data_IF_821368989162
#
_entry.id   IF_821368989162
#
_cell.length_a   1.000
_cell.length_b   1.000
_cell.length_c   1.000
_cell.angle_alpha   90.00
_cell.angle_beta   90.00
_cell.angle_gamma   90.00
#
_symmetry.space_group_name_H-M   'P 1'
#
loop_
_entity.id
_entity.type
_entity.pdbx_description
1 polymer ?
#
# COMPACT_ATOMS: atom_id res chain seq x y z
N UNK A 1 20.61 18.11 32.60
CA UNK A 1 19.40 17.29 32.27
C UNK A 1 19.84 17.66 30.64
N UNK A 2 20.82 16.62 29.72
CA UNK A 2 20.63 16.64 28.26
C UNK A 2 19.12 17.12 27.77
N UNK A 3 18.63 17.61 26.87
CA UNK A 3 17.16 18.01 26.59
C UNK A 3 17.49 16.92 25.00
N UNK A 4 16.53 16.20 25.33
CA UNK A 4 16.14 14.98 24.19
C UNK A 4 15.08 15.99 22.98
N UNK A 5 15.73 15.34 22.45
CA UNK A 5 14.82 15.97 20.78
C UNK A 5 13.48 15.50 20.74
N UNK A 6 12.76 16.14 20.74
CA UNK A 6 11.39 15.36 19.94
C UNK A 6 10.97 15.04 18.96
N UNK A 7 10.59 13.61 18.98
CA UNK A 7 10.67 12.82 17.42
C UNK A 7 9.52 11.87 17.12
N UNK A 8 8.73 12.18 16.16
CA UNK A 8 7.75 11.24 15.23
C UNK A 8 8.43 9.91 14.29
N UNK A 9 7.89 8.95 14.61
CA UNK A 9 8.16 7.97 14.37
C UNK A 9 7.34 7.20 12.94
N UNK A 10 7.48 6.76 11.66
CA UNK A 10 6.57 6.17 11.02
C UNK A 10 6.86 4.77 10.77
N UNK A 11 5.75 4.00 10.43
CA UNK A 11 6.36 2.10 10.39
C UNK A 11 5.59 2.01 9.32
N UNK A 12 6.21 1.04 7.77
CA UNK A 12 5.33 0.52 7.17
C UNK A 12 5.67 -1.10 7.15
N UNK A 13 4.69 -1.56 7.39
CA UNK A 13 4.64 -2.66 7.24
C UNK A 13 4.04 -3.70 5.53
N UNK A 14 5.20 -3.74 4.59
CA UNK A 14 4.66 -4.04 3.51
C UNK A 14 4.95 -5.28 3.31
N UNK A 15 4.67 -5.73 2.13
CA UNK A 15 4.86 -7.04 1.84
C UNK A 15 6.13 -7.87 1.88
N UNK A 16 6.96 -6.81 1.12
CA UNK A 16 8.33 -7.39 0.90
C UNK A 16 9.86 -7.68 2.03
N UNK A 17 9.08 -6.00 2.66
CA UNK A 17 10.03 -5.56 3.59
C UNK A 17 9.05 -4.43 4.65
N UNK A 18 9.73 -4.81 5.88
CA UNK A 18 9.03 -4.02 6.78
C UNK A 18 10.23 -2.98 7.49
N UNK A 19 9.35 -1.40 7.16
CA UNK A 19 10.77 0.08 7.48
C UNK A 19 10.33 0.59 8.70
N UNK A 20 11.36 1.40 9.41
CA UNK A 20 10.30 2.71 10.42
C UNK A 20 11.43 3.91 10.08
N UNK A 21 11.14 5.07 9.61
CA UNK A 21 11.93 6.60 10.05
C UNK A 21 11.31 6.92 10.93
N UNK A 22 12.35 7.80 11.46
CA UNK A 22 12.25 8.86 12.78
C UNK A 22 12.36 10.52 12.09
N UNK A 23 11.34 11.15 12.21
CA UNK A 23 11.79 12.73 12.17
C UNK A 23 11.43 13.51 12.81
N UNK A 24 12.44 15.04 12.98
CA UNK A 24 12.29 15.53 13.82
C UNK A 24 11.95 16.94 12.83
N UNK A 25 11.41 18.16 13.40
CA UNK A 25 11.86 19.30 12.76
C UNK A 25 12.83 19.94 12.67
N UNK A 26 13.65 19.37 14.02
CA UNK A 26 15.44 20.31 14.52
C UNK A 26 16.33 19.63 13.50
N UNK A 27 16.20 18.42 12.70
CA UNK A 27 16.84 17.66 12.26
C UNK A 27 16.56 17.28 10.52
N UNK A 28 17.36 17.68 9.43
CA UNK A 28 16.99 17.39 8.02
C UNK A 28 17.54 16.21 7.76
N UNK A 29 18.21 15.04 8.79
CA UNK A 29 17.83 13.83 8.42
C UNK A 29 17.09 12.94 8.91
N UNK A 30 16.45 11.61 8.21
CA UNK A 30 15.61 11.29 8.17
C UNK A 30 16.10 9.59 8.56
N UNK A 31 16.56 9.51 9.77
CA UNK A 31 17.15 8.00 10.36
C UNK A 31 16.24 6.72 10.19
N UNK A 32 16.68 5.74 8.95
CA UNK A 32 15.65 4.64 8.26
C UNK A 32 16.22 3.18 8.96
N UNK A 33 15.46 2.39 8.76
CA UNK A 33 16.35 0.61 8.76
C UNK A 33 14.84 -0.07 8.11
N UNK A 34 15.07 -0.81 7.77
CA UNK A 34 14.56 -1.54 7.22
C UNK A 34 14.98 -3.22 7.51
N UNK A 35 13.77 -3.90 7.45
CA UNK A 35 14.02 -5.67 7.27
C UNK A 35 12.86 -6.50 6.71
N UNK A 36 12.74 -7.21 6.00
CA UNK A 36 12.23 -8.46 5.52
C UNK A 36 11.09 -8.58 6.40
N UNK A 37 10.08 -8.59 5.63
CA UNK A 37 8.93 -9.39 6.04
C UNK A 37 8.85 -10.76 6.01
N UNK A 38 8.71 -11.57 7.17
CA UNK A 38 9.13 -12.76 7.63
C UNK A 38 7.65 -13.91 7.21
N UNK A 39 7.15 -13.96 5.96
CA UNK A 39 6.60 -14.55 5.36
C UNK A 39 7.04 -15.94 5.42
N UNK A 40 5.86 -17.05 5.94
CA UNK A 40 6.02 -18.46 5.68
C UNK A 40 5.00 -18.67 4.75
N UNK A 41 5.85 -19.47 3.64
CA UNK A 41 5.73 -20.10 2.43
C UNK A 41 5.82 -21.78 2.71
N UNK A 42 4.42 -22.54 2.53
CA UNK A 42 4.27 -23.67 2.87
C UNK A 42 4.50 -23.90 1.46
N UNK A 43 3.50 -25.60 1.70
CA UNK A 43 3.13 -26.67 0.72
C UNK A 43 2.28 -25.40 0.19
N UNK A 44 2.00 -25.96 -1.30
CA UNK A 44 1.16 -25.50 -2.36
C UNK A 44 0.97 -23.97 -2.64
N UNK A 45 2.03 -22.99 -2.28
CA UNK A 45 2.12 -21.80 -2.15
C UNK A 45 0.97 -20.56 -1.35
N UNK A 46 0.72 -21.70 -0.36
CA UNK A 46 -0.01 -20.92 1.19
C UNK A 46 1.00 -19.74 1.80
N UNK A 47 1.08 -19.13 2.02
CA UNK A 47 2.05 -18.17 2.13
C UNK A 47 1.14 -17.06 3.44
N UNK A 48 1.46 -17.24 4.80
CA UNK A 48 1.29 -16.42 5.88
C UNK A 48 2.44 -15.91 7.08
N UNK A 49 1.85 -15.50 8.21
CA UNK A 49 2.62 -14.98 9.11
C UNK A 49 1.85 -15.16 10.90
N UNK A 50 2.95 -15.55 11.52
CA UNK A 50 2.20 -15.35 12.81
C UNK A 50 1.91 -13.81 13.17
N UNK A 51 0.91 -13.75 13.45
CA UNK A 51 0.45 -12.39 14.37
C UNK A 51 1.82 -11.19 15.49
N UNK A 52 2.00 -12.04 16.29
CA UNK A 52 3.26 -12.04 16.93
C UNK A 52 4.26 -11.82 16.53
N UNK A 53 4.46 -11.88 15.41
CA UNK A 53 5.66 -12.07 14.79
C UNK A 53 5.93 -10.54 13.97
N UNK A 54 4.82 -10.31 13.87
CA UNK A 54 4.29 -8.49 13.33
C UNK A 54 4.75 -7.83 14.02
N UNK A 55 4.19 -8.22 15.09
CA UNK A 55 4.47 -6.81 16.55
C UNK A 55 6.11 -7.02 16.94
N UNK A 56 6.65 -8.24 16.66
CA UNK A 56 8.08 -8.48 17.08
C UNK A 56 8.51 -7.70 16.24
N UNK A 57 8.35 -7.81 14.62
CA UNK A 57 9.02 -6.71 13.78
C UNK A 57 8.71 -5.28 13.99
N UNK A 58 7.75 -4.37 14.28
CA UNK A 58 7.29 -3.54 14.84
C UNK A 58 8.35 -2.88 15.72
N UNK A 59 8.08 -3.69 17.43
CA UNK A 59 8.90 -3.89 18.51
C UNK A 59 10.30 -3.24 17.74
N UNK A 60 10.94 -4.15 17.18
CA UNK A 60 12.29 -3.82 16.41
C UNK A 60 12.52 -2.83 15.89
N UNK A 61 11.83 -2.82 14.83
CA UNK A 61 11.89 -1.43 14.42
C UNK A 61 11.57 -0.32 14.86
N UNK A 62 11.16 -0.01 15.91
CA UNK A 62 10.90 1.14 16.68
C UNK A 62 12.35 0.96 17.18
N UNK A 63 12.96 0.30 18.15
CA UNK A 63 14.12 0.13 18.62
C UNK A 63 15.02 0.39 18.17
N UNK A 64 15.42 -0.14 16.80
CA UNK A 64 16.43 0.34 15.64
C UNK A 64 16.50 1.37 15.15
N UNK A 65 15.46 2.36 15.35
CA UNK A 65 15.26 3.26 14.16
C UNK A 65 15.31 4.38 15.29
N UNK A 66 15.01 4.53 17.03
CA UNK A 66 15.63 5.38 17.85
C UNK A 66 16.72 5.62 17.77
N UNK A 67 17.29 4.15 18.26
CA UNK A 67 18.96 4.10 18.42
C UNK A 67 19.69 4.58 17.44
N UNK A 68 19.08 4.43 15.66
CA UNK A 68 19.55 5.17 14.84
C UNK A 68 20.05 6.93 15.03
N UNK A 69 18.56 7.51 15.68
CA UNK A 69 18.36 8.52 15.81
C UNK A 69 19.34 9.24 17.03
N UNK A 70 19.42 8.38 17.76
CA UNK A 70 20.07 8.88 19.53
C UNK A 70 21.98 8.48 19.05
N UNK A 71 22.38 7.75 17.57
CA UNK A 71 23.97 7.94 17.47
C UNK A 71 24.17 8.82 16.84
N UNK A 72 23.18 9.81 15.77
CA UNK A 72 23.51 11.12 15.20
C UNK A 72 22.90 12.66 16.02
N UNK A 73 21.75 12.06 16.93
CA UNK A 73 21.20 13.46 17.23
C UNK A 73 21.39 13.78 18.71
N UNK A 74 21.83 12.40 19.49
CA UNK A 74 21.56 12.47 20.95
C UNK A 74 20.25 12.15 21.52
N UNK A 75 20.36 11.92 22.91
CA UNK A 75 18.88 11.58 23.39
C UNK A 75 17.44 11.73 22.63
N UNK A 76 16.84 10.98 22.33
CA UNK A 76 15.31 11.45 21.60
C UNK A 76 14.57 10.93 22.69
N UNK A 77 13.07 11.29 22.47
CA UNK A 77 11.80 11.31 22.79
C UNK A 77 10.56 11.06 21.37
N UNK A 78 10.38 9.81 21.83
CA UNK A 78 8.99 9.91 20.40
C UNK A 78 8.00 10.22 21.10
N UNK A 79 7.28 11.26 19.96
CA UNK A 79 5.89 11.34 20.51
C UNK A 79 4.59 10.87 20.33
N UNK A 80 4.76 10.41 18.85
CA UNK A 80 3.90 9.79 18.27
C UNK A 80 4.33 8.55 17.87
N UNK A 81 3.96 7.58 17.19
CA UNK A 81 3.65 6.46 16.41
C UNK A 81 2.80 6.64 15.37
N UNK A 82 3.44 6.80 14.02
CA UNK A 82 1.82 6.53 13.36
C UNK A 82 2.50 4.56 12.13
N UNK A 83 1.60 3.64 12.12
CA UNK A 83 1.47 1.97 11.11
C UNK A 83 0.66 2.52 9.94
N UNK A 84 1.43 2.46 8.93
CA UNK A 84 0.68 2.15 7.48
C UNK A 84 1.17 0.25 7.04
N UNK A 85 0.85 0.00 6.27
CA UNK A 85 0.86 -1.36 5.95
C UNK A 85 -0.08 -2.08 4.77
N UNK A 86 0.32 -2.87 4.45
CA UNK A 86 -0.66 -3.78 3.43
C UNK A 86 -2.04 -3.98 3.82
N UNK A 87 -3.00 -3.88 3.53
CA UNK A 87 -4.70 -3.49 3.20
C UNK A 87 -5.20 -5.29 3.58
N UNK A 88 -5.56 -5.76 2.88
CA UNK A 88 -6.59 -7.09 2.65
C UNK A 88 -6.09 -8.10 3.46
N UNK A 89 -5.12 -8.52 3.77
CA UNK A 89 -4.69 -9.12 5.13
C UNK A 89 -5.04 -8.59 6.56
N UNK A 90 -5.29 -9.43 7.25
CA UNK A 90 -5.96 -9.35 8.62
C UNK A 90 -5.74 -10.21 9.75
N UNK A 91 -5.98 -9.99 11.20
CA UNK A 91 -6.29 -10.69 12.04
C UNK A 91 -7.02 -10.85 12.33
N UNK A 92 -7.44 -12.02 13.01
CA UNK A 92 -9.03 -12.53 13.39
C UNK A 92 -8.26 -12.73 14.63
N UNK A 93 -9.07 -11.89 15.93
CA UNK A 93 -9.31 -11.66 17.20
C UNK A 93 -10.47 -12.63 17.97
N UNK A 94 -10.22 -13.33 18.84
CA UNK A 94 -11.40 -13.88 19.58
C UNK A 94 -11.97 -13.31 20.87
N UNK A 95 -12.90 -13.59 21.41
CA UNK A 95 -13.54 -12.32 22.13
C UNK A 95 -12.32 -11.82 23.55
N UNK A 96 -11.80 -12.18 23.68
CA UNK A 96 -10.50 -12.32 24.84
C UNK A 96 -9.73 -11.34 24.09
N UNK A 97 -9.63 -10.85 22.65
CA UNK A 97 -8.42 -10.17 21.87
C UNK A 97 -7.34 -10.44 21.90
N UNK A 98 -7.26 -11.85 21.70
CA UNK A 98 -6.21 -12.26 21.01
C UNK A 98 -5.76 -13.06 20.01
N UNK A 99 -4.73 -13.36 18.74
CA UNK A 99 -5.31 -13.73 17.41
C UNK A 99 -5.46 -15.36 17.31
N UNK A 100 -6.58 -16.04 16.83
CA UNK A 100 -7.10 -16.90 16.88
C UNK A 100 -6.23 -17.59 15.75
N UNK A 101 -5.93 -17.31 14.40
CA UNK A 101 -5.19 -17.60 13.64
C UNK A 101 -4.19 -16.82 12.76
N UNK A 102 -3.04 -17.48 11.68
CA UNK A 102 -1.76 -17.07 11.04
C UNK A 102 -3.02 -15.51 10.46
N UNK A 103 -1.97 -14.79 9.84
CA UNK A 103 -2.32 -13.44 9.11
C UNK A 103 -1.87 -14.25 7.35
N UNK A 104 -2.98 -14.39 6.91
CA UNK A 104 -3.00 -14.85 5.47
C UNK A 104 -2.52 -13.89 4.82
N UNK A 105 -1.11 -13.82 3.69
CA UNK A 105 -1.21 -12.97 2.85
C UNK A 105 -2.41 -12.51 1.55
N UNK A 106 -2.42 -11.40 1.50
CA UNK A 106 -3.32 -10.39 0.39
C UNK A 106 -3.25 -11.47 -0.78
N UNK A 107 -1.95 -11.76 -0.89
CA UNK A 107 -1.97 -12.80 -2.82
C UNK A 107 -2.20 -14.02 -2.18
N UNK A 108 -2.49 -14.55 -1.08
CA UNK A 108 -2.80 -16.18 -1.03
C UNK A 108 -3.88 -16.37 -1.47
N UNK A 109 -4.18 -17.53 -2.75
CA UNK A 109 -5.60 -18.02 -2.90
C UNK A 109 -6.28 -18.79 -2.08
N UNK A 110 -6.40 -18.95 -0.67
CA UNK A 110 -7.12 -19.11 -0.11
C UNK A 110 -8.58 -18.42 0.24
N UNK A 111 -9.68 -19.15 0.27
CA UNK A 111 -10.88 -18.64 0.54
C UNK A 111 -11.24 -18.24 -1.28
N UNK A 112 -10.80 -18.65 -2.18
CA UNK A 112 -11.32 -18.55 -3.84
C UNK A 112 -11.91 -19.76 -3.37
N UNK A 113 -12.05 -20.97 -3.17
CA UNK A 113 -12.97 -21.86 -3.26
C UNK A 113 -14.61 -21.64 -2.88
N UNK A 114 -14.21 -21.27 -1.44
CA UNK A 114 -15.39 -21.07 -0.52
C UNK A 114 -16.34 -19.45 -1.77
N UNK A 115 -15.17 -18.61 -2.56
CA UNK A 115 -15.79 -17.40 -2.60
C UNK A 115 -16.57 -18.24 -4.12
N UNK A 116 -16.47 -18.96 -4.84
CA UNK A 116 -17.19 -20.01 -5.68
C UNK A 116 -17.96 -20.52 -5.56
N UNK A 117 -17.88 -21.18 -4.17
CA UNK A 117 -19.49 -21.74 -3.16
C UNK A 117 -20.52 -20.50 -3.39
N UNK A 118 -19.74 -19.59 -2.52
CA UNK A 118 -20.59 -18.28 -2.04
C UNK A 118 -21.39 -17.58 -3.54
N UNK A 119 -20.68 -17.91 -4.71
CA UNK A 119 -21.12 -17.41 -6.07
C UNK A 119 -22.38 -18.32 -6.42
N UNK A 120 -21.96 -19.23 -6.21
CA UNK A 120 -23.35 -20.68 -6.85
C UNK A 120 -24.36 -20.54 -5.69
N UNK A 121 -24.24 -20.30 -4.37
CA UNK A 121 -25.71 -20.01 -3.34
C UNK A 121 -25.76 -18.68 -3.37
N UNK A 122 -25.52 -17.64 -3.54
CA UNK A 122 -26.16 -16.04 -3.90
C UNK A 122 -25.56 -16.04 -4.95
N UNK A 123 -25.66 -16.07 -5.78
CA UNK A 123 -25.07 -15.41 -7.28
C UNK A 123 -26.01 -13.99 -7.15
N UNK A 124 -26.80 -13.09 -6.84
CA UNK A 124 -27.38 -11.74 -6.84
C UNK A 124 -26.28 -11.17 -5.60
N UNK A 125 -25.85 -11.50 -4.76
CA UNK A 125 -24.92 -11.05 -4.07
C UNK A 125 -23.55 -10.82 -4.76
N UNK A 126 -22.63 -11.91 -5.23
CA UNK A 126 -21.84 -11.83 -5.97
C UNK A 126 -21.76 -10.82 -7.62
N UNK A 127 -23.02 -10.77 -8.36
CA UNK A 127 -23.03 -10.05 -8.98
C UNK A 127 -23.20 -8.37 -8.31
N UNK A 128 -23.72 -8.06 -7.26
CA UNK A 128 -23.64 -6.61 -6.89
C UNK A 128 -22.26 -6.69 -5.87
N UNK A 129 -21.25 -7.04 -5.55
CA UNK A 129 -20.45 -7.27 -5.13
C UNK A 129 -19.34 -6.20 -5.49
N UNK A 130 -18.69 -6.01 -7.27
CA UNK A 130 -18.32 -5.21 -7.63
C UNK A 130 -18.36 -3.84 -7.18
N UNK A 131 -20.13 -3.60 -7.78
CA UNK A 131 -20.59 -2.15 -7.84
C UNK A 131 -20.65 -1.98 -6.57
N UNK A 132 -21.09 -2.11 -5.68
CA UNK A 132 -20.86 -1.98 -3.93
C UNK A 132 -19.48 -1.51 -3.65
N UNK A 133 -18.79 -3.13 -3.46
CA UNK A 133 -17.69 -2.52 -2.87
C UNK A 133 -16.71 -1.72 -4.02
N UNK A 134 -16.40 -1.74 -4.68
CA UNK A 134 -15.46 -1.09 -5.73
C UNK A 134 -14.50 -2.13 -5.93
N UNK A 135 -14.53 -3.80 -5.58
CA UNK A 135 -13.22 -4.42 -5.55
C UNK A 135 -13.30 -5.77 -6.27
N UNK A 136 -12.60 -5.86 -6.97
CA UNK A 136 -12.62 -6.95 -8.22
C UNK A 136 -13.52 -8.67 -6.94
N UNK A 137 -13.66 -9.17 -7.81
CA UNK A 137 -14.62 -10.56 -6.92
C UNK A 137 -13.75 -11.55 -7.28
N UNK A 138 -12.29 -11.59 -6.00
CA UNK A 138 -11.23 -12.67 -6.08
C UNK A 138 -11.28 -12.61 -4.50
N UNK A 139 -10.39 -13.69 -4.49
CA UNK A 139 -9.49 -13.81 -3.26
C UNK A 139 -8.63 -13.02 -2.35
N UNK A 140 -8.87 -11.95 -3.58
CA UNK A 140 -7.76 -10.68 -2.76
C UNK A 140 -8.12 -9.86 -1.27
N UNK A 141 -9.26 -9.86 -1.53
CA UNK A 141 -10.45 -9.13 -0.50
C UNK A 141 -10.48 -10.22 0.93
N UNK A 142 -10.16 -9.22 2.19
CA UNK A 142 -10.30 -9.89 3.31
C UNK A 142 -11.98 -11.00 3.68
N UNK A 143 -12.57 -10.52 2.59
CA UNK A 143 -14.20 -11.60 2.42
C UNK A 143 -13.61 -12.98 2.29
N UNK A 144 -12.94 -12.79 1.41
CA UNK A 144 -12.47 -14.58 1.05
C UNK A 144 -11.49 -15.16 2.31
N UNK A 145 -10.59 -14.32 2.61
CA UNK A 145 -10.08 -14.92 3.64
C UNK A 145 -11.02 -14.98 5.08
N UNK A 146 -11.66 -14.35 5.53
CA UNK A 146 -13.05 -14.96 6.74
C UNK A 146 -14.00 -15.89 5.99
N UNK A 147 -14.46 -15.81 5.00
CA UNK A 147 -14.64 -17.64 4.34
C UNK A 147 -14.40 -18.45 4.53
N UNK A 148 -12.98 -18.83 4.38
CA UNK A 148 -12.17 -19.52 4.67
C UNK A 148 -11.72 -20.22 6.02
N UNK A 149 -11.67 -18.78 7.08
CA UNK A 149 -11.62 -19.24 8.16
C UNK A 149 -12.90 -19.65 9.18
N UNK A 150 -14.15 -18.85 8.57
CA UNK A 150 -15.29 -19.69 8.83
C UNK A 150 -15.56 -21.01 8.38
N UNK A 151 -15.04 -21.44 7.44
CA UNK A 151 -14.99 -23.18 6.61
C UNK A 151 -14.40 -24.06 7.28
N UNK A 152 -13.49 -23.78 8.60
CA UNK A 152 -12.33 -24.40 9.24
C UNK A 152 -12.92 -24.10 10.39
N UNK A 153 -13.94 -23.74 10.85
CA UNK A 153 -14.69 -23.68 12.30
C UNK A 153 -14.40 -22.21 13.37
N UNK A 154 -13.91 -21.41 12.53
CA UNK A 154 -13.23 -20.32 13.35
C UNK A 154 -14.92 -19.62 13.14
N UNK A 155 -14.72 -18.01 13.92
CA UNK A 155 -15.52 -17.12 14.17
C UNK A 155 -17.09 -17.95 14.34
N UNK A 156 -17.41 -18.71 15.18
CA UNK A 156 -18.47 -19.81 15.71
C UNK A 156 -19.11 -18.89 16.62
N UNK A 157 -18.46 -17.64 17.21
CA UNK A 157 -19.31 -16.51 18.25
C UNK A 157 -19.26 -15.06 18.14
N UNK A 158 -20.52 -14.83 17.43
CA UNK A 158 -20.26 -12.97 17.38
C UNK A 158 -20.08 -11.71 17.96
N UNK A 159 -18.96 -12.36 18.82
CA UNK A 159 -17.93 -11.12 19.40
C UNK A 159 -16.57 -11.50 18.77
N UNK A 160 -16.12 -12.06 17.90
CA UNK A 160 -15.10 -11.96 16.56
C UNK A 160 -14.61 -10.39 16.34
N UNK A 161 -13.48 -10.31 16.26
CA UNK A 161 -13.57 -9.08 15.50
C UNK A 161 -11.82 -9.39 14.56
N UNK A 162 -12.17 -8.40 13.15
CA UNK A 162 -10.84 -8.38 12.20
C UNK A 162 -10.13 -7.44 12.50
N UNK A 163 -9.24 -6.76 12.24
CA UNK A 163 -8.45 -5.64 12.29
C UNK A 163 -7.08 -6.19 11.18
N UNK A 164 -7.02 -5.42 10.19
CA UNK A 164 -6.08 -5.27 9.16
C UNK A 164 -4.74 -4.91 10.16
N UNK A 165 -3.51 -5.44 9.44
CA UNK A 165 -2.45 -5.32 9.81
C UNK A 165 -1.86 -4.25 10.58
N UNK A 166 -2.09 -2.90 10.00
CA UNK A 166 -1.52 -1.71 10.37
C UNK A 166 -2.62 -1.91 12.27
N UNK A 167 -3.81 -2.27 11.79
CA UNK A 167 -4.60 -1.72 12.86
C UNK A 167 -4.53 -3.37 14.14
N UNK A 168 -3.96 -4.12 13.73
CA UNK A 168 -3.16 -5.29 14.59
C UNK A 168 -2.10 -4.59 15.24
N UNK A 169 -0.98 -4.25 14.63
CA UNK A 169 0.50 -3.58 15.45
C UNK A 169 -0.47 -2.12 16.10
N UNK A 170 -1.01 -1.62 16.16
CA UNK A 170 -1.64 -0.49 16.88
C UNK A 170 -2.52 -0.83 17.97
N UNK A 171 -3.17 -1.97 18.15
CA UNK A 171 -3.83 -2.69 18.95
C UNK A 171 -3.04 -3.48 20.15
N UNK A 172 -2.05 -4.23 19.33
CA UNK A 172 -0.80 -4.81 19.66
C UNK A 172 0.17 -4.25 20.77
N UNK A 173 0.52 -3.20 20.41
CA UNK A 173 1.36 -1.81 21.00
C UNK A 173 0.93 -1.05 22.06
N UNK A 174 -0.89 -1.73 22.60
CA UNK A 174 -1.30 -0.76 23.84
C UNK A 174 -2.81 0.08 23.34
N UNK A 175 -3.10 0.16 21.97
CA UNK A 175 -3.89 1.25 21.20
C UNK A 175 -5.09 0.45 21.27
N UNK A 176 -6.16 1.31 20.77
CA UNK A 176 -7.83 0.85 20.79
C UNK A 176 -7.63 -0.37 19.84
N UNK A 177 -8.60 -1.40 19.54
CA UNK A 177 -9.40 -1.34 18.62
C UNK A 177 -10.57 -0.34 17.60
N UNK A 178 -9.18 -0.15 16.09
CA UNK A 178 -10.11 0.65 15.80
C UNK A 178 -10.39 0.01 13.87
N UNK A 179 -11.06 1.14 13.19
CA UNK A 179 -11.13 0.58 12.34
C UNK A 179 -10.77 1.84 11.29
N UNK A 180 -9.76 1.88 10.37
CA UNK A 180 -9.33 2.71 9.26
C UNK A 180 -10.00 2.81 7.91
N UNK A 181 -10.94 3.92 7.24
CA UNK A 181 -11.30 3.85 6.14
C UNK A 181 -10.91 3.19 4.74
N UNK A 182 -9.75 3.38 4.72
CA UNK A 182 -9.26 3.20 3.77
C UNK A 182 -8.60 1.78 3.65
N UNK A 183 -8.38 1.27 4.99
CA UNK A 183 -8.02 -0.58 4.89
C UNK A 183 -9.25 -0.93 5.09
N UNK A 184 -10.33 -0.40 5.95
CA UNK A 184 -11.50 -1.03 5.33
C UNK A 184 -12.29 -1.55 4.54
N UNK A 185 -12.10 -0.16 3.58
CA UNK A 185 -12.21 -0.14 2.04
C UNK A 185 -12.09 -1.41 1.06
N UNK A 186 -10.45 -2.14 1.79
CA UNK A 186 -10.35 -3.26 1.23
C UNK A 186 -10.69 -4.61 1.05
N UNK A 187 -11.51 -4.75 2.18
CA UNK A 187 -12.36 -5.79 3.32
C UNK A 187 -13.43 -6.56 2.22
N UNK A 188 -14.27 -6.22 1.77
CA UNK A 188 -15.04 -6.35 0.77
C UNK A 188 -16.32 -6.37 1.75
N UNK A 189 -16.60 -5.90 3.29
CA UNK A 189 -17.63 -5.80 4.02
C UNK A 189 -17.81 -4.21 4.12
N UNK A 190 -17.07 -3.38 3.12
CA UNK A 190 -18.23 -1.88 3.28
C UNK A 190 -18.83 -1.37 2.13
N UNK A 191 -19.58 -0.71 2.06
CA UNK A 191 -20.81 -0.02 0.72
C UNK A 191 -19.73 0.95 0.50
N UNK A 192 -19.20 1.17 -0.44
CA UNK A 192 -18.50 2.38 -0.49
C UNK A 192 -19.55 3.11 -1.03
N UNK A 193 -20.35 3.56 -1.59
CA UNK A 193 -21.50 4.66 -1.64
C UNK A 193 -21.61 5.16 -0.54
N UNK A 194 -21.75 4.31 0.82
CA UNK A 194 -22.33 4.47 1.75
C UNK A 194 -21.40 5.63 3.28
N UNK A 195 -20.48 4.16 2.92
CA UNK A 195 -18.55 4.01 3.80
C UNK A 195 -19.36 3.37 5.06
N UNK A 196 -20.53 2.66 4.87
CA UNK A 196 -20.77 1.85 6.24
C UNK A 196 -20.69 0.44 5.59
N UNK A 197 -20.92 -0.52 6.70
CA UNK A 197 -20.38 -1.67 6.79
C UNK A 197 -21.60 -2.20 6.19
N UNK A 198 -21.75 -3.21 5.24
CA UNK A 198 -22.34 -3.59 4.24
C UNK A 198 -23.07 -5.12 4.77
N UNK A 199 -24.45 -4.77 5.75
CA UNK A 199 -25.26 -6.12 6.16
C UNK A 199 -25.24 -7.21 4.94
N UNK A 200 -25.24 -7.39 4.06
CA UNK A 200 -25.52 -8.19 2.91
C UNK A 200 -24.23 -9.14 2.62
N UNK A 201 -22.97 -8.43 3.00
CA UNK A 201 -21.48 -9.01 3.05
C UNK A 201 -21.44 -9.90 4.11
N UNK A 202 -22.11 -9.22 5.30
CA UNK A 202 -22.26 -9.85 6.88
C UNK A 202 -23.01 -11.16 6.74
N UNK A 203 -24.14 -10.84 6.03
CA UNK A 203 -25.08 -12.22 5.95
C UNK A 203 -24.49 -13.39 4.84
N UNK A 204 -24.03 -12.67 3.89
CA UNK A 204 -23.39 -13.85 3.01
C UNK A 204 -22.42 -14.71 3.78
N UNK A 205 -21.17 -13.98 4.64
CA UNK A 205 -20.06 -14.77 5.26
C UNK A 205 -20.87 -14.67 6.62
N UNK A 206 -21.91 -14.92 7.13
CA UNK A 206 -22.45 -15.33 8.60
C UNK A 206 -21.86 -14.79 9.55
N UNK A 207 -21.37 -13.44 9.19
CA UNK A 207 -20.49 -12.36 10.25
C UNK A 207 -21.64 -11.35 10.77
N UNK A 208 -21.15 -11.22 12.14
CA UNK A 208 -21.69 -10.15 13.20
C UNK A 208 -21.25 -9.34 12.93
N UNK A 209 -22.16 -7.70 12.58
CA UNK A 209 -21.62 -6.24 12.49
C UNK A 209 -20.47 -5.94 13.58
N UNK A 210 -20.14 -6.79 14.32
CA UNK A 210 -18.97 -6.45 15.70
C UNK A 210 -17.91 -7.00 14.99
N UNK A 211 -18.21 -7.51 13.59
CA UNK A 211 -16.41 -7.94 12.90
C UNK A 211 -15.46 -6.95 12.62
N UNK A 212 -16.27 -5.32 12.68
CA UNK A 212 -15.47 -4.25 12.19
C UNK A 212 -15.68 -3.28 13.58
N UNK A 213 -14.39 -3.43 14.06
CA UNK A 213 -14.46 -2.23 15.16
C UNK A 213 -14.75 -0.75 14.63
N UNK A 214 -14.84 0.18 15.86
CA UNK A 214 -15.20 1.93 15.77
C UNK A 214 -14.76 2.25 14.86
N UNK A 215 -15.07 3.28 13.94
CA UNK A 215 -14.11 4.02 12.73
C UNK A 215 -13.17 5.08 13.50
N UNK A 216 -12.14 4.90 12.88
CA UNK A 216 -11.17 6.10 13.24
C UNK A 216 -10.33 6.53 12.17
N UNK A 217 -10.11 8.21 11.96
CA UNK A 217 -9.88 8.12 10.44
C UNK A 217 -8.34 8.19 10.19
N UNK A 218 -7.38 7.92 9.30
CA UNK A 218 -5.94 8.28 9.57
C UNK A 218 -5.36 9.03 9.98
N UNK A 219 -4.83 9.04 10.76
CA UNK A 219 -3.93 10.50 11.56
C UNK A 219 -4.78 10.20 13.15
N UNK A 220 -5.88 9.78 13.14
CA UNK A 220 -6.96 9.87 14.48
C UNK A 220 -5.84 9.17 15.69
N UNK A 221 -5.98 9.88 16.93
CA UNK A 221 -5.21 8.92 18.18
C UNK A 221 -5.97 7.81 18.75
N UNK A 222 -5.34 7.05 18.11
CA UNK A 222 -5.83 5.13 18.80
C UNK A 222 -5.16 4.90 19.88
N UNK A 223 -4.73 5.68 20.73
CA UNK A 223 -4.32 5.24 22.52
C UNK A 223 -3.23 5.62 22.87
N UNK A 224 -2.27 4.81 23.53
CA UNK A 224 -0.51 5.35 23.46
C UNK A 224 0.08 3.60 23.97
N UNK A 225 1.48 4.05 23.43
CA UNK A 225 2.21 2.98 23.30
C UNK A 225 2.84 2.74 24.50
N UNK A 226 2.22 0.95 25.35
CA UNK A 226 2.21 0.48 26.07
C UNK A 226 2.95 -0.88 26.56
N UNK A 227 3.15 -1.52 25.17
CA UNK A 227 4.20 -2.59 25.00
C UNK A 227 5.42 -2.83 25.78
N UNK A 228 5.43 -3.73 26.78
CA UNK A 228 6.25 -4.22 27.07
C UNK A 228 8.03 -3.99 26.86
N UNK A 229 8.13 -4.55 25.65
CA UNK A 229 9.17 -4.55 25.02
C UNK A 229 9.52 -3.13 24.08
N UNK A 230 8.61 -2.16 24.44
CA UNK A 230 8.69 -0.67 23.82
C UNK A 230 10.13 -0.47 24.96
N UNK A 231 11.22 0.23 23.55
CA UNK A 231 12.23 0.92 24.67
C UNK A 231 12.05 2.16 24.92
N UNK A 232 12.83 2.86 26.00
CA UNK A 232 12.07 3.56 27.07
C UNK A 232 12.05 5.13 26.50
N UNK A 233 12.82 4.96 25.23
CA UNK A 233 12.14 6.68 24.32
C UNK A 233 10.70 6.73 23.97
N UNK A 234 10.13 5.47 23.67
CA UNK A 234 9.31 5.19 22.97
C UNK A 234 7.68 5.48 23.98
N UNK A 235 7.70 4.58 25.25
CA UNK A 235 6.92 4.46 25.92
C UNK A 235 5.68 5.94 26.26
N UNK A 236 4.33 5.78 26.07
CA UNK A 236 3.51 6.67 26.22
C UNK A 236 3.32 7.55 25.14
N UNK A 237 4.04 6.92 23.74
CA UNK A 237 3.63 7.65 22.67
C UNK A 237 2.48 7.41 21.86
N UNK A 238 1.92 8.82 21.32
CA UNK A 238 0.70 8.61 20.95
C UNK A 238 0.88 7.05 19.52
N UNK A 239 -0.55 6.50 20.02
CA UNK A 239 -0.46 5.61 18.38
C UNK A 239 -1.39 5.93 17.67
N UNK A 240 -1.35 6.13 16.36
CA UNK A 240 -2.11 5.91 15.25
C UNK A 240 -2.05 5.24 14.04
N UNK A 241 -3.45 4.62 13.32
CA UNK A 241 -3.43 4.32 11.93
C UNK A 241 -3.54 4.90 11.28
N UNK A 242 -2.08 5.00 10.17
CA UNK A 242 -2.06 5.52 9.20
C UNK A 242 -2.62 5.24 7.98
N UNK A 243 -3.18 4.56 7.70
CA UNK A 243 -4.01 3.49 6.91
C UNK A 243 -3.42 2.40 5.86
N UNK A 244 -3.99 2.46 4.94
CA UNK A 244 -3.49 1.74 3.72
C UNK A 244 -1.61 2.07 3.05
N UNK A 245 -1.28 1.41 2.95
CA UNK A 245 0.21 2.19 2.21
C UNK A 245 0.02 2.81 0.98
N UNK A 246 -0.49 2.21 0.15
CA UNK A 246 -0.86 3.45 -1.20
C UNK A 246 -0.91 4.91 -0.79
N UNK A 247 -2.09 5.07 -0.56
CA UNK A 247 -2.56 6.31 0.17
C UNK A 247 -1.64 7.05 0.68
N UNK A 248 -1.21 6.13 1.83
CA UNK A 248 -0.28 6.86 3.15
C UNK A 248 0.93 7.14 2.07
N UNK A 249 1.72 6.57 1.17
CA UNK A 249 2.85 6.95 0.22
C UNK A 249 2.69 7.75 -0.77
N UNK A 250 1.46 8.64 -1.12
CA UNK A 250 1.27 9.29 -1.73
C UNK A 250 0.69 10.68 -0.62
N UNK A 251 0.52 10.68 0.53
CA UNK A 251 1.12 11.85 1.34
C UNK A 251 2.08 11.82 1.56
N UNK A 252 2.78 10.99 1.61
CA UNK A 252 4.45 10.77 1.97
C UNK A 252 5.47 11.92 0.81
N UNK A 253 4.67 12.04 -0.51
CA UNK A 253 5.62 12.74 -1.93
C UNK A 253 4.82 14.22 -1.87
N UNK A 254 3.71 14.44 -1.11
CA UNK A 254 2.85 15.83 -0.81
C UNK A 254 1.96 15.29 -1.90
N UNK A 255 1.38 14.43 -2.67
CA UNK A 255 0.65 14.06 -3.29
C UNK A 255 -0.95 14.07 -2.09
N UNK A 256 -1.56 15.32 -1.91
CA UNK A 256 -2.44 15.81 -1.08
C UNK A 256 -3.64 16.36 -1.87
N UNK A 257 -3.68 16.65 -2.97
CA UNK A 257 -5.13 17.28 -3.70
C UNK A 257 -5.92 16.12 -4.53
N UNK A 258 -6.91 16.75 -4.56
CA UNK A 258 -8.02 15.99 -5.56
C UNK A 258 -7.28 16.21 -7.12
N UNK A 259 -7.62 14.74 -7.81
CA UNK A 259 -7.63 14.36 -8.68
C UNK A 259 -5.71 14.37 -9.34
N UNK A 260 -4.93 13.83 -8.56
CA UNK A 260 -3.88 13.82 -7.95
C UNK A 260 -3.52 12.10 -8.67
N UNK A 261 -2.31 11.46 -9.24
CA UNK A 261 -2.17 10.26 -9.70
C UNK A 261 -0.93 10.30 -8.94
N UNK A 262 -0.31 9.51 -8.12
CA UNK A 262 0.53 8.90 -7.46
C UNK A 262 1.19 7.45 -7.99
N UNK A 263 2.24 7.81 -8.66
CA UNK A 263 2.74 6.28 -9.15
C UNK A 263 3.82 5.58 -8.27
N UNK A 264 3.48 4.80 -7.65
CA UNK A 264 4.56 3.75 -7.01
C UNK A 264 5.54 3.00 -7.67
N UNK A 265 6.69 3.32 -8.00
CA UNK A 265 7.48 2.66 -8.75
C UNK A 265 8.65 1.69 -8.54
N UNK A 266 7.76 0.21 -7.72
CA UNK A 266 8.62 -0.38 -7.21
C UNK A 266 8.72 -2.29 -7.91
N UNK A 267 8.70 -2.78 -7.02
CA UNK A 267 8.40 -4.49 -7.35
C UNK A 267 7.45 -4.43 -8.41
N UNK A 268 6.56 -4.00 -8.32
CA UNK A 268 5.07 -3.80 -9.21
C UNK A 268 5.08 -2.29 -9.18
N UNK A 269 4.59 -1.47 -10.87
CA UNK A 269 3.88 -0.31 -11.25
C UNK A 269 2.27 -0.24 -10.40
N UNK A 270 1.88 0.82 -8.97
CA UNK A 270 1.26 0.76 -8.54
C UNK A 270 0.67 2.39 -8.66
N UNK A 271 -0.42 2.57 -9.29
CA UNK A 271 -1.40 3.60 -9.81
C UNK A 271 -2.54 4.02 -8.86
N UNK A 272 -1.74 5.08 -8.06
CA UNK A 272 -2.78 5.70 -6.78
C UNK A 272 -3.62 6.65 -7.33
N UNK A 273 -4.97 6.88 -7.78
CA UNK A 273 -5.52 8.18 -8.36
C UNK A 273 -6.95 8.67 -7.43
N UNK A 274 -6.56 9.62 -6.63
CA UNK A 274 -7.38 10.55 -5.91
C UNK A 274 -8.64 11.03 -6.75
N UNK A 275 -9.46 10.74 -6.38
CA UNK A 275 -11.16 11.34 -6.54
C UNK A 275 -11.37 11.86 -5.77
N UNK A 276 -12.29 13.01 -5.77
CA UNK A 276 -13.13 13.86 -4.99
C UNK A 276 -14.27 13.47 -4.77
N UNK A 277 -15.02 13.07 -3.48
CA UNK A 277 -16.51 12.89 -3.51
C UNK A 277 -15.99 10.74 -3.06
N UNK A 278 -17.66 10.59 -3.22
CA UNK A 278 -17.97 8.82 -3.61
C UNK A 278 -18.18 9.10 -4.90
N UNK A 279 -17.78 7.51 -5.19
CA UNK A 279 -17.74 7.37 -6.68
C UNK A 279 -19.69 6.78 -7.01
N UNK A 280 -20.29 6.95 -8.20
CA UNK A 280 -21.66 6.33 -8.00
C UNK A 280 -21.27 4.65 -8.65
N UNK A 281 -22.27 4.23 -7.94
CA UNK A 281 -22.50 2.25 -8.44
C UNK A 281 -22.20 2.33 -9.87
N UNK A 282 -22.30 2.72 -10.36
CA UNK A 282 -22.24 2.76 -12.24
C UNK A 282 -20.41 3.10 -12.65
N UNK A 283 -20.47 4.00 -12.03
CA UNK A 283 -18.69 4.60 -11.75
C UNK A 283 -17.62 3.43 -11.64
N UNK A 284 -18.33 2.65 -10.45
CA UNK A 284 -17.49 1.86 -9.37
C UNK A 284 -17.03 0.38 -10.51
N UNK A 285 -18.91 -0.32 -10.85
CA UNK A 285 -18.64 -1.33 -11.46
C UNK A 285 -17.66 -0.74 -12.72
N UNK A 286 -17.53 0.11 -14.15
CA UNK A 286 -17.06 0.68 -14.92
C UNK A 286 -15.68 0.78 -14.68
N UNK A 287 -14.99 1.13 -13.27
CA UNK A 287 -13.96 1.05 -13.34
C UNK A 287 -13.23 -0.10 -12.58
N UNK A 288 -13.95 -0.88 -12.21
CA UNK A 288 -13.40 -2.40 -11.54
C UNK A 288 -13.32 -3.51 -13.02
N UNK A 289 -14.38 -3.16 -14.20
CA UNK A 289 -14.52 -3.57 -15.44
C UNK A 289 -13.01 -2.98 -15.85
N UNK A 290 -12.34 -2.48 -15.85
CA UNK A 290 -11.58 -1.63 -16.54
C UNK A 290 -10.08 -1.91 -15.88
N UNK A 291 -10.36 -3.30 -14.73
CA UNK A 291 -8.97 -3.63 -13.82
C UNK A 291 -8.30 -3.05 -12.80
N UNK A 292 -9.26 -1.97 -12.51
CA UNK A 292 -8.87 -1.03 -10.93
C UNK A 292 -9.80 -1.29 -9.91
N UNK A 293 -9.05 -0.90 -8.70
CA UNK A 293 -10.26 -1.10 -7.54
C UNK A 293 -10.16 0.13 -7.36
N UNK A 294 -11.82 0.62 -6.79
CA UNK A 294 -11.89 1.30 -5.52
C UNK A 294 -11.69 1.54 -4.43
N UNK A 295 -11.38 2.40 -3.52
CA UNK A 295 -11.65 2.27 -2.18
C UNK A 295 -12.06 3.87 -1.16
N UNK A 296 -11.56 3.58 -0.01
CA UNK A 296 -11.25 5.38 0.59
C UNK A 296 -10.15 5.92 0.20
N UNK A 297 -9.51 6.97 0.64
CA UNK A 297 -8.38 7.47 0.39
C UNK A 297 -8.00 8.21 1.72
N UNK A 298 -6.77 8.00 2.57
CA UNK A 298 -6.41 8.80 3.90
C UNK A 298 -7.33 10.44 4.10
N UNK A 299 -7.05 10.82 2.86
CA UNK A 299 -7.84 12.06 2.71
C UNK A 299 -9.39 11.97 3.21
N UNK A 300 -10.20 12.69 3.96
CA UNK A 300 -11.29 12.95 4.13
C UNK A 300 -12.00 13.16 2.78
N UNK A 301 -13.63 12.82 2.43
CA UNK A 301 -14.24 12.69 1.29
C UNK A 301 -13.19 12.47 0.03
N UNK A 302 -12.44 11.57 -0.12
CA UNK A 302 -11.44 11.09 -1.47
C UNK A 302 -11.63 9.64 -1.91
N UNK A 303 -12.18 9.40 -2.80
CA UNK A 303 -12.25 8.15 -3.37
C UNK A 303 -10.45 7.66 -3.86
N UNK A 304 -10.02 6.39 -3.56
CA UNK A 304 -9.06 6.19 -4.30
C UNK A 304 -9.13 5.10 -4.86
N UNK A 305 -8.97 5.29 -6.59
CA UNK A 305 -8.49 4.53 -7.34
C UNK A 305 -7.21 3.47 -7.52
N UNK A 306 -6.89 2.22 -7.50
CA UNK A 306 -6.10 1.01 -7.28
C UNK A 306 -5.41 0.74 -8.12
N UNK A 307 -4.81 0.30 -9.06
CA UNK A 307 -4.18 -0.77 -10.38
C UNK A 307 -3.10 -1.04 -10.41
N UNK A 308 -2.36 -2.19 -10.95
CA UNK A 308 -1.29 -2.62 -11.10
C UNK A 308 -0.98 -2.74 -12.33
N UNK A 309 0.70 -2.20 -12.69
CA UNK A 309 0.94 -2.98 -13.11
C UNK A 309 2.44 -3.59 -12.89
N UNK A 310 2.49 -4.72 -13.91
CA UNK A 310 3.94 -5.89 -13.19
C UNK A 310 4.93 -5.37 -13.61
N UNK A 311 5.27 -3.92 -14.17
CA UNK A 311 6.24 -3.55 -14.95
C UNK A 311 7.78 -3.49 -14.15
N UNK A 312 7.75 -3.53 -12.84
CA UNK A 312 9.34 -3.43 -12.11
C UNK A 312 9.85 -5.28 -12.32
N UNK A 313 8.93 -6.26 -12.17
CA UNK A 313 9.70 -7.64 -12.55
C UNK A 313 10.10 -7.63 -13.52
N UNK A 314 9.13 -7.55 -14.46
CA UNK A 314 9.54 -7.36 -16.01
C UNK A 314 11.06 -7.06 -15.87
N UNK A 315 11.16 -5.49 -15.64
CA UNK A 315 12.44 -4.75 -15.68
C UNK A 315 13.70 -5.66 -14.85
N UNK A 316 13.16 -5.84 -13.92
CA UNK A 316 14.20 -6.94 -13.00
C UNK A 316 14.58 -7.80 -13.74
N UNK A 317 14.08 -9.05 -14.54
CA UNK A 317 14.22 -9.54 -15.19
C UNK A 317 15.16 -9.26 -16.33
N UNK A 318 14.45 -7.85 -16.98
CA UNK A 318 15.34 -7.79 -18.53
C UNK A 318 16.88 -7.68 -17.73
N UNK A 319 17.18 -6.74 -16.60
CA UNK A 319 18.59 -6.40 -16.37
C UNK A 319 19.10 -7.74 -15.96
N UNK A 320 18.57 -8.60 -15.41
CA UNK A 320 19.78 -10.04 -15.04
C UNK A 320 19.75 -11.03 -16.35
N UNK A 321 18.99 -10.81 -16.84
CA UNK A 321 19.19 -11.39 -18.98
C UNK A 321 20.45 -10.30 -19.41
N UNK A 322 20.34 -9.15 -19.06
CA UNK A 322 21.05 -8.55 -19.52
C UNK A 322 22.75 -8.37 -19.15
N UNK A 323 22.55 -8.94 -17.74
CA UNK A 323 24.08 -9.00 -17.00
C UNK A 323 24.07 -7.41 -16.24
N UNK A 324 23.24 -7.00 -16.46
CA UNK A 324 23.39 -5.63 -15.78
C UNK A 324 22.27 -4.94 -14.46
N UNK A 325 22.65 -6.19 -13.38
CA UNK A 325 22.12 -5.64 -12.22
C UNK A 325 22.85 -5.40 -11.11
N UNK A 326 24.53 -5.45 -11.39
CA UNK A 326 25.48 -4.29 -10.45
C UNK A 326 25.10 -3.24 -10.93
N UNK A 327 25.33 -2.00 -10.04
CA UNK A 327 24.65 -0.44 -9.55
C UNK A 327 25.87 0.17 -11.05
N UNK A 328 27.33 -0.39 -11.41
CA UNK A 328 28.01 0.42 -12.51
C UNK A 328 27.56 -0.10 -13.67
N UNK A 329 26.91 -1.02 -14.08
CA UNK A 329 26.59 -1.90 -15.47
C UNK A 329 24.98 -1.34 -15.23
N UNK A 330 24.00 -1.51 -14.57
CA UNK A 330 23.17 -0.44 -14.89
C UNK A 330 23.24 0.94 -15.00
N UNK A 331 23.54 1.65 -14.18
CA UNK A 331 24.20 2.97 -14.77
C UNK A 331 24.56 3.31 -16.32
N UNK A 332 25.45 2.73 -16.33
CA UNK A 332 26.01 2.64 -17.77
C UNK A 332 24.60 2.15 -19.02
N UNK A 333 24.11 1.21 -18.76
CA UNK A 333 22.67 0.88 -18.84
C UNK A 333 21.93 2.35 -19.39
N UNK A 334 21.40 2.48 -18.47
CA UNK A 334 20.64 3.20 -18.39
C UNK A 334 21.14 4.72 -19.42
N UNK A 335 22.53 5.15 -19.17
CA UNK A 335 22.65 6.11 -20.05
C UNK A 335 22.88 6.01 -21.49
N UNK A 336 23.06 4.46 -22.02
CA UNK A 336 22.98 3.98 -23.57
C UNK A 336 21.82 4.14 -23.47
N UNK A 337 20.86 4.00 -23.17
CA UNK A 337 19.64 3.63 -23.57
C UNK A 337 18.79 5.16 -23.66
N UNK A 338 19.45 6.26 -22.95
CA UNK A 338 18.59 7.57 -23.02
C UNK A 338 18.65 8.44 -24.77
N UNK A 339 19.92 7.73 -25.32
CA UNK A 339 20.27 7.75 -26.86
C UNK A 339 19.83 7.14 -27.85
N UNK A 340 19.39 5.81 -27.61
CA UNK A 340 18.33 5.45 -28.20
C UNK A 340 17.04 5.85 -28.95
N UNK A 341 17.27 6.29 -29.59
CA UNK A 341 16.09 7.11 -30.71
C UNK A 341 14.74 5.67 -31.45
N UNK A 342 14.54 5.50 -32.53
CA UNK A 342 13.75 4.40 -32.87
C UNK A 342 14.57 2.95 -32.76
N UNK A 343 13.49 2.06 -32.03
CA UNK A 343 13.89 0.53 -31.76
C UNK A 343 13.96 0.25 -33.32
N UNK A 344 15.07 -0.70 -33.32
CA UNK A 344 15.18 -1.48 -34.44
C UNK A 344 14.40 -2.29 -35.25
N UNK A 345 13.92 -2.27 -36.44
CA UNK A 345 12.48 -3.60 -37.11
C UNK A 345 12.92 -4.70 -36.50
N UNK A 346 11.42 -5.12 -35.90
CA UNK A 346 11.69 -6.82 -35.32
C UNK A 346 12.49 -6.84 -33.92
N UNK A 347 12.41 -5.91 -32.69
CA UNK A 347 12.58 -5.26 -31.73
C UNK A 347 11.02 -5.14 -30.93
N UNK A 348 10.61 -5.92 -30.67
CA UNK A 348 9.09 -5.74 -29.88
C UNK A 348 9.32 -6.15 -28.30
N UNK A 349 8.44 -5.94 -27.49
CA UNK A 349 7.86 -6.54 -26.53
C UNK A 349 6.28 -6.28 -26.35
N UNK A 350 6.38 -8.01 -26.33
CA UNK A 350 4.50 -8.21 -26.65
C UNK A 350 3.84 -8.74 -25.00
N UNK A 351 2.37 -9.03 -25.06
CA UNK A 351 1.75 -9.93 -24.21
C UNK A 351 0.76 -8.95 -23.01
N UNK A 352 0.19 -9.72 -21.83
CA UNK A 352 -0.44 -8.79 -21.21
C UNK A 352 0.58 -8.22 -19.83
N UNK A 353 0.80 -6.78 -19.43
CA UNK A 353 1.42 -6.01 -18.58
C UNK A 353 1.01 -6.52 -17.48
N UNK A 354 -0.46 -6.68 -17.19
CA UNK A 354 -1.21 -6.96 -15.68
C UNK A 354 -0.46 -8.24 -15.20
N UNK A 355 -0.56 -9.70 -16.20
CA UNK A 355 -0.41 -10.78 -15.37
C UNK A 355 1.50 -11.53 -15.44
N UNK A 356 2.13 -10.83 -16.30
CA UNK A 356 3.87 -11.23 -16.46
C UNK A 356 3.60 -12.80 -17.25
N UNK A 357 2.62 -13.16 -17.31
CA UNK A 357 2.92 -14.96 -17.50
C UNK A 357 3.55 -15.28 -18.93
N UNK A 358 2.69 -13.95 -20.05
CA UNK A 358 2.88 -14.14 -20.99
C UNK A 358 3.63 -12.92 -21.66
N UNK A 359 4.96 -12.33 -20.91
CA UNK A 359 5.60 -11.14 -21.73
C UNK A 359 6.68 -11.79 -22.37
N UNK A 360 6.48 -11.49 -24.24
CA UNK A 360 7.50 -12.21 -25.36
C UNK A 360 8.10 -10.80 -25.40
N UNK A 361 9.56 -11.28 -25.19
CA UNK A 361 10.30 -10.37 -25.92
C UNK A 361 11.33 -10.83 -27.39
N UNK A 362 10.78 -10.17 -28.31
CA UNK A 362 11.37 -10.93 -29.61
C UNK A 362 12.56 -9.98 -29.77
N UNK A 363 13.67 -10.69 -30.58
CA UNK A 363 15.21 -9.51 -30.57
C UNK A 363 15.40 -10.01 -32.20
N UNK A 364 15.78 -9.17 -32.71
CA UNK A 364 16.67 -9.06 -34.25
C UNK A 364 17.84 -8.55 -34.03
N UNK A 365 18.21 -8.86 -35.28
CA UNK A 365 19.82 -8.87 -35.62
C UNK A 365 20.13 -6.70 -35.23
N UNK A 366 21.15 -6.21 -34.99
CA UNK A 366 21.66 -4.98 -34.78
C UNK A 366 20.50 -4.35 -33.65
N UNK A 367 20.13 -4.76 -32.39
CA UNK A 367 19.31 -4.94 -31.14
C UNK A 367 20.57 -4.88 -30.43
N UNK A 368 20.91 -3.68 -29.51
CA UNK A 368 21.74 -3.66 -28.66
C UNK A 368 21.09 -3.77 -27.13
N UNK A 369 21.73 -4.26 -25.80
CA UNK A 369 21.17 -4.58 -24.47
C UNK A 369 20.62 -3.00 -24.37
N UNK A 370 21.17 -1.83 -24.62
CA UNK A 370 20.39 -0.46 -24.70
C UNK A 370 18.62 -0.26 -25.38
N UNK A 371 18.88 -0.81 -26.60
CA UNK A 371 17.57 -1.09 -27.28
C UNK A 371 16.80 -2.01 -26.51
N UNK A 372 17.19 -3.39 -26.13
CA UNK A 372 16.26 -4.35 -25.38
C UNK A 372 15.53 -3.85 -24.32
N UNK A 373 16.84 -3.10 -23.47
CA UNK A 373 16.09 -1.98 -22.34
C UNK A 373 15.04 -1.33 -22.57
N UNK A 374 15.67 -0.10 -23.73
CA UNK A 374 14.53 0.72 -23.67
C UNK A 374 13.12 0.50 -24.17
N UNK A 375 12.86 -0.79 -24.85
CA UNK A 375 12.23 -1.44 -25.58
C UNK A 375 10.98 -2.17 -24.25
N UNK A 376 12.12 -2.48 -23.29
CA UNK A 376 10.79 -3.30 -21.85
C UNK A 376 10.51 -1.94 -21.20
N UNK A 377 11.37 -0.81 -20.92
CA UNK A 377 10.87 0.51 -20.40
C UNK A 377 9.35 1.40 -21.00
N UNK A 378 9.48 1.34 -22.49
CA UNK A 378 9.13 1.93 -23.13
C UNK A 378 7.13 1.20 -23.11
N UNK A 379 7.08 -0.51 -23.19
CA UNK A 379 6.33 -1.21 -23.02
C UNK A 379 5.72 -1.10 -21.71
N UNK A 380 6.34 -0.78 -20.70
CA UNK A 380 5.89 -1.16 -18.95
C UNK A 380 5.03 0.13 -19.20
N UNK A 381 5.94 1.59 -19.26
CA UNK A 381 5.25 2.76 -19.76
C UNK A 381 3.70 2.95 -20.52
N UNK A 382 3.77 2.39 -21.27
CA UNK A 382 3.06 2.40 -22.27
C UNK A 382 1.14 1.35 -21.77
N UNK A 383 1.79 0.39 -21.12
CA UNK A 383 0.67 -0.60 -20.30
C UNK A 383 0.49 0.31 -19.09
N UNK A 384 1.33 1.38 -18.30
CA UNK A 384 0.56 2.55 -17.60
C UNK A 384 -0.35 3.49 -18.09
N UNK A 385 -0.37 3.86 -19.59
CA UNK A 385 -0.99 4.71 -20.52
C UNK A 385 -2.50 4.15 -20.58
N UNK A 386 -2.52 3.24 -21.35
CA UNK A 386 -3.55 1.84 -21.37
C UNK A 386 -4.70 1.94 -20.02
N UNK A 387 -3.85 1.47 -19.16
CA UNK A 387 -4.86 1.91 -17.68
C UNK A 387 -5.83 3.41 -17.86
N UNK A 388 -4.79 3.87 -17.74
CA UNK A 388 -4.98 5.53 -17.06
C UNK A 388 -6.54 6.08 -18.45
N UNK A 389 -6.02 5.69 -20.35
CA UNK A 389 -6.71 5.39 -20.98
C UNK A 389 -8.38 4.90 -20.50
N UNK A 390 -8.64 4.13 -19.51
CA UNK A 390 -9.74 3.80 -19.55
C UNK A 390 -10.66 4.33 -18.11
N UNK A 391 -9.67 4.19 -17.03
CA UNK A 391 -10.65 5.58 -15.92
C UNK A 391 -10.62 6.71 -16.22
N UNK A 392 -9.60 7.55 -17.44
CA UNK A 392 -9.99 9.01 -17.62
C UNK A 392 -11.27 9.47 -18.17
N UNK A 393 -11.64 8.14 -19.16
CA UNK A 393 -13.06 8.01 -19.72
C UNK A 393 -14.05 8.37 -18.53
N UNK A 394 -14.05 7.65 -17.37
CA UNK A 394 -15.03 8.00 -16.43
C UNK A 394 -14.87 8.67 -15.32
N UNK A 395 -13.64 8.91 -14.63
CA UNK A 395 -13.39 9.99 -14.01
C UNK A 395 -13.20 11.52 -14.61
N UNK A 396 -12.86 11.56 -15.88
CA UNK A 396 -11.67 12.97 -16.10
C UNK A 396 -10.17 12.74 -16.03
N UNK A 397 -9.65 13.47 -16.58
CA UNK A 397 -8.01 13.42 -16.52
C UNK A 397 -7.44 13.38 -15.33
N UNK A 398 -6.26 12.95 -14.86
CA UNK A 398 -5.56 13.81 -13.76
C UNK A 398 -4.69 14.88 -13.95
N UNK A 399 -4.68 16.13 -12.71
CA UNK A 399 -4.14 16.93 -12.78
C UNK A 399 -2.96 17.38 -12.75
N UNK A 400 -2.18 16.43 -11.59
CA UNK A 400 -0.60 16.27 -11.24
C UNK A 400 -0.67 14.67 -11.53
N UNK A 401 0.90 13.94 -11.54
CA UNK A 401 1.28 12.96 -11.06
C UNK A 401 2.61 12.97 -10.43
N UNK A 402 2.89 12.15 -9.84
CA UNK A 402 3.80 12.26 -8.96
C UNK A 402 4.35 10.39 -8.96
N UNK A 403 5.92 10.12 -9.28
CA UNK A 403 6.18 9.01 -9.31
C UNK A 403 7.35 9.06 -8.08
N UNK A 404 7.41 7.94 -7.12
CA UNK A 404 8.69 7.70 -6.16
C UNK A 404 8.66 6.13 -6.21
N UNK A 405 9.65 5.85 -6.03
CA UNK A 405 10.68 4.47 -6.01
C UNK A 405 11.90 4.12 -6.42
N UNK A 406 12.36 2.63 -6.59
CA UNK A 406 13.80 2.32 -6.95
C UNK A 406 13.72 2.79 -8.61
N UNK A 407 12.84 2.07 -9.49
CA UNK A 407 13.20 2.59 -10.42
C UNK A 407 12.67 3.94 -11.03
N UNK A 408 12.34 4.79 -10.27
CA UNK A 408 12.38 6.11 -10.49
C UNK A 408 13.84 7.08 -10.77
N UNK A 409 14.65 6.47 -10.14
CA UNK A 409 16.21 6.55 -10.15
C UNK A 409 16.74 6.22 -11.72
N UNK A 410 16.00 5.26 -12.41
CA UNK A 410 16.82 5.49 -14.15
C UNK A 410 16.43 6.43 -14.79
N UNK A 411 17.26 7.36 -15.22
CA UNK A 411 16.52 8.23 -16.41
C UNK A 411 15.95 7.90 -17.01
N UNK A 412 16.23 6.99 -17.94
CA UNK A 412 15.51 5.89 -19.16
C UNK A 412 13.90 6.03 -18.32
N UNK A 413 13.98 5.07 -17.36
CA UNK A 413 12.28 4.91 -16.91
C UNK A 413 11.91 6.60 -16.67
N UNK A 414 12.36 7.27 -16.23
CA UNK A 414 11.74 8.77 -15.64
C UNK A 414 11.14 9.36 -16.86
N UNK A 415 12.48 9.21 -18.25
CA UNK A 415 11.86 9.51 -19.45
C UNK A 415 10.64 8.83 -20.13
N UNK A 416 10.68 7.42 -19.84
CA UNK A 416 9.69 7.12 -20.77
C UNK A 416 8.03 7.20 -19.58
N UNK A 417 8.38 6.89 -18.87
CA UNK A 417 6.70 7.49 -17.95
C UNK A 417 6.77 8.87 -18.34
N UNK A 418 7.23 9.65 -18.07
CA UNK A 418 7.00 11.79 -18.73
C UNK A 418 6.46 11.37 -19.94
N UNK A 419 6.95 10.58 -21.08
CA UNK A 419 6.70 10.82 -22.43
C UNK A 419 4.91 10.35 -22.44
N UNK A 420 4.27 9.71 -21.42
CA UNK A 420 3.50 8.72 -21.77
C UNK A 420 2.07 9.07 -20.63
N UNK A 421 2.46 9.50 -19.29
CA UNK A 421 1.99 10.22 -18.13
C UNK A 421 1.91 11.85 -18.06
N UNK A 422 0.54 12.62 -18.48
CA UNK A 422 0.77 13.86 -18.48
C UNK A 422 1.15 14.75 -16.95
N UNK A 423 1.45 15.61 -17.15
CA UNK A 423 1.81 16.34 -15.36
C UNK A 423 3.15 15.55 -14.42
N UNK A 424 3.77 14.52 -15.31
CA UNK A 424 4.33 13.65 -14.54
C UNK A 424 5.30 14.51 -13.78
N UNK A 425 5.71 14.34 -12.74
CA UNK A 425 6.79 14.51 -11.28
C UNK A 425 7.62 13.41 -10.95
N UNK A 426 8.76 13.81 -10.29
CA UNK A 426 9.30 12.87 -9.65
C UNK A 426 9.80 13.03 -8.46
N UNK A 427 9.20 12.22 -7.44
CA UNK A 427 9.90 12.91 -5.97
C UNK A 427 11.11 12.44 -5.55
N UNK A 428 11.95 13.08 -4.88
CA UNK A 428 13.35 12.55 -4.42
C UNK A 428 13.07 11.72 -2.93
N UNK A 429 12.12 11.97 -2.81
CA UNK A 429 11.72 10.68 -1.13
C UNK A 429 11.58 9.54 -1.52
N UNK A 430 12.45 8.80 -1.25
CA UNK A 430 13.28 7.28 -1.76
C UNK A 430 12.15 6.48 -0.84
N UNK A 431 11.58 6.67 0.49
CA UNK A 431 10.70 5.35 1.38
C UNK A 431 9.36 6.72 1.31
N UNK A 432 8.13 6.93 0.61
CA UNK A 432 7.43 7.54 0.30
C UNK A 432 6.19 6.88 2.04
N UNK A 433 5.97 5.46 1.89
CA UNK A 433 5.14 4.72 2.83
C UNK A 433 5.50 4.98 4.45
N UNK A 434 6.74 5.16 4.54
CA UNK A 434 6.96 5.36 6.49
C UNK A 434 7.07 6.90 6.56
N UNK A 435 7.68 7.77 5.22
CA UNK A 435 7.44 9.36 5.57
C UNK A 435 5.78 9.56 5.22
N UNK A 436 5.22 9.21 4.56
CA UNK A 436 3.35 9.85 5.21
C UNK A 436 3.06 9.19 6.30
N UNK A 437 3.84 7.77 7.05
CA UNK A 437 3.22 7.12 8.55
C UNK A 437 4.13 7.92 9.24
N UNK A 438 5.25 8.64 9.15
CA UNK A 438 5.83 9.86 10.35
C UNK A 438 4.40 11.41 9.99
N UNK A 439 4.17 11.68 8.94
CA UNK A 439 3.76 12.91 8.85
C UNK A 439 1.93 12.35 9.34
N UNK A 440 1.63 11.13 9.39
CA UNK A 440 0.23 11.22 9.93
C UNK A 440 -0.13 10.94 11.54
N UNK A 441 1.73 10.68 11.98
CA UNK A 441 1.62 10.64 13.21
C UNK A 441 1.90 11.56 13.73
N UNK A 442 2.58 12.69 13.33
CA UNK A 442 2.71 13.96 13.64
C UNK A 442 1.20 14.86 13.52
N UNK A 443 0.26 14.41 12.20
CA UNK A 443 -1.02 14.78 12.60
C UNK A 443 -1.81 14.68 13.86
N UNK A 444 -1.48 13.52 14.42
CA UNK A 444 -2.13 12.87 15.42
C UNK A 444 -2.02 13.65 17.00
N UNK A 445 -1.01 14.33 16.61
CA UNK A 445 -0.45 14.85 17.82
C UNK A 445 -0.62 16.14 18.04
N UNK A 446 -0.11 17.12 16.11
CA UNK A 446 -0.41 18.29 16.37
C UNK A 446 -1.57 18.98 15.35
N UNK A 447 -1.75 18.13 14.88
CA UNK A 447 -2.98 18.12 13.99
C UNK A 447 -4.46 18.99 14.14
N UNK A 448 -4.79 19.21 15.66
CA UNK A 448 -5.89 19.44 16.53
C UNK A 448 -6.25 21.09 15.19
N UNK A 449 -7.48 20.28 15.06
CA UNK A 449 -8.27 21.73 14.40
C UNK A 449 -7.66 22.52 13.15
N UNK A 450 -6.73 21.32 12.41
CA UNK A 450 -6.47 22.12 10.98
C UNK A 450 -6.78 20.16 10.24
N UNK A 451 -7.70 21.02 8.58
CA UNK A 451 -7.28 19.56 7.74
C UNK A 451 -6.29 18.48 7.37
N UNK A 452 -6.33 17.92 7.29
CA UNK A 452 -5.08 16.53 7.38
C UNK A 452 -4.06 17.35 6.12
N UNK A 453 -4.80 17.44 4.95
CA UNK A 453 -4.18 18.22 4.02
C UNK A 453 -3.49 19.50 3.67
N UNK A 454 -4.13 20.26 5.09
CA UNK A 454 -3.44 21.76 4.89
C UNK A 454 -2.29 20.78 5.78
N UNK A 455 -2.26 20.56 6.96
CA UNK A 455 -1.22 19.74 7.86
C UNK A 455 -0.25 19.70 7.19
N UNK A 456 -0.78 18.61 5.84
CA UNK A 456 0.77 17.95 5.39
C UNK A 456 1.42 19.07 4.32
N UNK A 457 0.91 20.07 3.80
CA UNK A 457 1.74 21.05 2.87
C UNK A 457 2.03 21.75 3.67
N UNK A 458 2.22 22.43 4.96
CA UNK A 458 2.85 22.92 5.78
C UNK A 458 4.21 22.41 5.93
N UNK A 459 4.08 20.81 6.66
CA UNK A 459 4.63 19.92 6.43
C UNK A 459 5.55 19.70 5.64
N UNK A 460 5.37 19.74 4.54
CA UNK A 460 6.65 19.16 3.02
C UNK A 460 7.07 20.62 2.28
N UNK A 461 6.98 21.98 2.75
CA UNK A 461 7.60 23.04 2.91
C UNK A 461 8.71 23.24 2.98
N UNK A 462 8.62 22.75 4.35
CA UNK A 462 9.88 22.80 5.49
C UNK A 462 10.67 21.80 5.02
#
# INVERSE_FOLDING_TARGET
MTLSTDVVLGIDIGTTSAKAVVRSASHPATPYVEQRTPWRTGSCGQTDIDPHCLVSVAVDLIGRAVRAAESGWGPVRVRSVGVTGLAESGVLLDPAGRPAAPVIAWFDHRGGHELEQLSRDAPEFAARFERTTGLPWSSQASLAKLLWLRARGYLASPAWTWLSVPEWIVFALGGEPVREPSLASRTGLIDQGTGQVWPDALAAAGLSARILPGERPAGGRAGFLQHEGAVSGAAGAVLTVAGHDHPVAAIGVGAVEADELFNSSGTADVLARSVPGTLEETQRQQIVGAGWSVGRHVLPDTSLLLAGVSGGLLLRRVLATLGSESEPARTALDQASLSVGELPAGLSVSGDGRTQDDVVIRIQDGATPACVWTAAVRYTAAQTRLLLDDIEKVVGPHRRAVAAGGWTQMASVRAAKAAVIDAMSFSPVVQPGVTGAALLAAFALDGEGLPLADFIRQSTKE
#
